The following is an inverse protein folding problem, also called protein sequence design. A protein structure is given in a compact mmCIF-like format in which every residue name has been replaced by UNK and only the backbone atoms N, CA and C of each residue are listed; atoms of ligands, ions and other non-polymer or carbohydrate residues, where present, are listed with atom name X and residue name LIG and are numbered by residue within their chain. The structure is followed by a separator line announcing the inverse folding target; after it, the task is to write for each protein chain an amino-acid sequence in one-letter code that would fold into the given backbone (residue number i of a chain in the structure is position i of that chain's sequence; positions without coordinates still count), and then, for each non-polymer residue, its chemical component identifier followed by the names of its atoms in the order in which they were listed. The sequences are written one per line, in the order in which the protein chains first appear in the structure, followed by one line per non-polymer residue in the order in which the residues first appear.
data_IF_459061046601
#
_entry.id   IF_459061046601
#
_cell.length_a   1.000
_cell.length_b   1.000
_cell.length_c   1.000
_cell.angle_alpha   90.00
_cell.angle_beta   90.00
_cell.angle_gamma   90.00
#
_symmetry.space_group_name_H-M   'P 1'
#
loop_
_entity.id
_entity.type
_entity.pdbx_description
1 polymer ?
#
# COMPACT_ATOMS: atom_id res chain seq x y z
N UNK A 1 -3.79 -2.65 -4.03
CA UNK A 1 -4.33 -2.18 -5.34
C UNK A 1 -4.87 -3.14 -5.77
N UNK A 2 -5.64 -3.01 -6.66
CA UNK A 2 -6.07 -3.84 -7.70
C UNK A 2 -6.49 -2.99 -9.11
N UNK A 3 -6.09 -3.48 -10.44
CA UNK A 3 -5.88 -2.62 -11.53
C UNK A 3 -6.94 -3.21 -12.21
N UNK A 4 -8.57 -2.95 -12.53
CA UNK A 4 -9.26 -3.54 -13.12
C UNK A 4 -9.03 -3.13 -14.58
N UNK A 5 -9.75 -4.41 -15.20
CA UNK A 5 -9.02 -3.91 -17.23
C UNK A 5 -10.50 -3.10 -17.64
N UNK A 6 -9.46 -2.62 -18.95
CA UNK A 6 -10.52 -1.53 -19.20
C UNK A 6 -12.29 -1.60 -19.17
N UNK A 7 -12.53 -3.26 -19.88
CA UNK A 7 -13.72 -2.92 -19.53
C UNK A 7 -14.55 -3.48 -18.45
N UNK A 8 -14.12 -3.64 -17.47
CA UNK A 8 -14.80 -3.68 -15.95
C UNK A 8 -14.80 -2.28 -15.18
N UNK A 9 -13.41 -1.39 -15.88
CA UNK A 9 -13.74 -0.19 -15.36
C UNK A 9 -14.51 1.04 -15.77
N UNK A 10 -15.00 0.66 -17.55
CA UNK A 10 -16.13 1.19 -18.45
C UNK A 10 -17.40 0.66 -17.65
N UNK A 11 -17.77 -0.57 -17.62
CA UNK A 11 -19.01 -1.03 -16.68
C UNK A 11 -19.02 -0.33 -15.35
N UNK A 12 -18.05 -0.17 -14.75
CA UNK A 12 -18.19 0.17 -13.24
C UNK A 12 -17.82 1.65 -13.08
N UNK A 13 -17.64 2.18 -13.64
CA UNK A 13 -16.94 3.64 -14.22
C UNK A 13 -16.02 4.31 -13.01
N UNK A 14 -14.98 2.64 -13.19
CA UNK A 14 -14.16 2.79 -11.96
C UNK A 14 -13.06 3.63 -12.45
N UNK A 15 -12.21 4.43 -11.17
CA UNK A 15 -10.52 4.92 -11.41
C UNK A 15 -9.98 3.94 -12.07
N UNK A 16 -8.60 4.75 -13.26
CA UNK A 16 -7.51 3.23 -13.47
C UNK A 16 -6.72 2.74 -12.16
N UNK A 17 -7.01 3.49 -10.67
CA UNK A 17 -6.56 2.73 -9.42
C UNK A 17 -7.56 2.71 -8.66
N UNK A 18 -7.99 1.45 -7.83
CA UNK A 18 -8.73 1.29 -7.10
C UNK A 18 -8.04 1.13 -5.80
N UNK A 19 -7.83 1.79 -4.27
CA UNK A 19 -7.99 1.16 -3.63
C UNK A 19 -8.31 0.34 -2.41
N UNK A 20 -7.41 -0.23 -2.54
CA UNK A 20 -8.24 -1.92 -1.39
C UNK A 20 -8.34 -1.67 -0.08
N UNK A 21 -9.60 -1.54 0.40
CA UNK A 21 -10.20 -1.48 1.93
C UNK A 21 -10.74 -2.62 2.67
N UNK A 22 -10.59 -2.77 3.60
CA UNK A 22 -11.36 -4.19 4.72
C UNK A 22 -10.82 -5.50 4.02
N UNK A 23 -11.71 -5.85 3.96
CA UNK A 23 -11.39 -7.66 3.68
C UNK A 23 -10.33 -7.83 2.33
N UNK A 24 -10.70 -7.06 1.35
CA UNK A 24 -10.08 -6.59 0.21
C UNK A 24 -8.22 -6.41 0.33
N UNK A 25 -8.17 -5.60 1.26
CA UNK A 25 -6.50 -4.66 1.58
C UNK A 25 -6.31 -6.13 2.41
N UNK A 26 -6.98 -7.16 3.35
CA UNK A 26 -6.28 -8.21 4.19
C UNK A 26 -5.97 -9.00 3.17
N UNK A 27 -6.71 -9.38 2.19
CA UNK A 27 -6.45 -10.53 1.00
C UNK A 27 -4.96 -10.06 -0.11
N UNK A 28 -5.03 -8.70 0.06
CA UNK A 28 -3.86 -7.91 -0.53
C UNK A 28 -2.82 -8.50 0.39
N UNK A 29 -2.68 -8.11 1.71
CA UNK A 29 -1.61 -8.22 2.53
C UNK A 29 -1.61 -9.84 2.66
N UNK A 30 -2.50 -10.33 2.64
CA UNK A 30 -1.96 -12.04 2.70
C UNK A 30 -1.34 -12.31 1.65
N UNK A 31 -1.20 -12.22 0.45
CA UNK A 31 -0.76 -12.50 -0.57
C UNK A 31 0.70 -12.02 -0.70
N UNK A 32 0.64 -10.30 -0.36
CA UNK A 32 2.18 -9.74 -0.49
C UNK A 32 3.43 -10.56 0.65
N UNK A 33 2.71 -11.15 2.06
CA UNK A 33 2.93 -11.05 3.01
C UNK A 33 3.80 -13.05 2.44
N UNK A 34 3.10 -13.55 1.65
CA UNK A 34 3.44 -14.71 1.31
C UNK A 34 4.68 -14.67 0.42
N UNK A 35 4.44 -14.12 -0.53
CA UNK A 35 5.22 -13.54 -1.61
C UNK A 35 7.01 -12.73 -0.94
N UNK A 36 6.75 -12.33 0.30
CA UNK A 36 7.85 -11.99 0.42
C UNK A 36 8.38 -12.67 1.65
N UNK A 37 7.91 -14.39 1.63
CA UNK A 37 8.65 -15.66 2.58
C UNK A 37 7.56 -15.54 4.28
N UNK A 38 6.96 -14.77 4.38
CA UNK A 38 6.18 -14.94 5.46
C UNK A 38 4.90 -15.75 5.59
N UNK A 39 4.45 -16.47 6.23
CA UNK A 39 3.43 -17.19 6.92
C UNK A 39 2.32 -16.12 8.12
N UNK A 40 1.26 -15.66 7.55
CA UNK A 40 0.62 -14.65 8.52
C UNK A 40 -0.21 -15.88 9.27
N UNK A 41 0.13 -15.44 10.76
CA UNK A 41 -0.52 -15.99 11.36
C UNK A 41 -1.65 -15.05 12.30
N UNK A 42 -1.38 -13.88 12.83
CA UNK A 42 -2.78 -12.55 12.99
C UNK A 42 -2.44 -11.87 12.11
N UNK A 43 -3.38 -10.99 11.64
CA UNK A 43 -3.63 -9.69 11.27
C UNK A 43 -4.69 -8.54 12.08
N UNK A 44 -4.07 -7.54 11.67
CA UNK A 44 -4.99 -6.61 12.45
C UNK A 44 -4.96 -5.54 10.72
N UNK A 45 -5.70 -5.33 10.53
CA UNK A 45 -5.40 -3.78 9.37
C UNK A 45 -6.35 -2.61 9.75
N UNK A 46 -5.49 -1.71 9.72
CA UNK A 46 -5.91 -0.15 10.02
C UNK A 46 -6.35 0.98 8.92
N UNK A 47 -6.94 1.44 8.52
CA UNK A 47 -7.38 2.01 7.64
C UNK A 47 -6.59 3.35 8.43
N UNK A 48 -5.23 3.81 7.53
CA UNK A 48 -4.39 5.22 8.16
C UNK A 48 -4.90 6.37 7.31
N UNK A 49 -4.32 7.72 7.62
CA UNK A 49 -5.14 9.14 6.96
C UNK A 49 -4.26 8.85 5.75
N UNK A 50 -4.79 9.49 4.19
CA UNK A 50 -4.28 9.27 3.33
C UNK A 50 -3.11 10.29 3.04
N UNK A 51 -2.04 9.89 2.34
CA UNK A 51 -1.10 10.97 1.96
C UNK A 51 -1.79 11.87 1.20
N UNK A 52 -1.67 13.18 1.35
CA UNK A 52 -2.14 14.18 0.58
C UNK A 52 -1.35 15.19 0.27
N UNK A 53 -0.48 15.04 -1.30
CA UNK A 53 -0.01 16.32 -1.55
C UNK A 53 -0.49 17.48 -3.04
N UNK A 54 -0.18 18.30 -2.62
CA UNK A 54 -0.76 19.05 -3.56
C UNK A 54 0.41 19.50 -4.26
N UNK A 55 0.56 18.80 -6.00
CA UNK A 55 1.92 19.06 -6.60
C UNK A 55 1.26 20.56 -7.63
N UNK A 56 2.27 21.41 -7.20
CA UNK A 56 2.33 22.31 -8.03
C UNK A 56 3.07 21.99 -9.46
N UNK A 57 2.67 21.69 -10.76
CA UNK A 57 3.24 21.78 -12.15
C UNK A 57 5.10 22.50 -11.79
N UNK A 58 6.20 22.18 -11.96
CA UNK A 58 7.02 23.28 -12.56
C UNK A 58 6.68 23.78 -13.79
N UNK A 59 6.78 25.24 -13.72
CA UNK A 59 6.52 26.36 -14.97
C UNK A 59 5.48 26.58 -15.38
N UNK A 60 4.10 26.48 -14.02
CA UNK A 60 3.00 27.00 -14.79
C UNK A 60 2.45 28.39 -13.92
N UNK A 61 2.10 29.19 -15.18
CA UNK A 61 1.56 30.99 -14.84
C UNK A 61 1.09 31.11 -13.85
N UNK A 62 1.02 32.05 -12.89
CA UNK A 62 0.24 32.27 -11.86
C UNK A 62 -1.27 32.42 -12.22
N UNK A 63 -1.36 32.68 -13.04
CA UNK A 63 -3.05 32.78 -13.32
C UNK A 63 -3.77 31.28 -13.67
N UNK A 64 -2.80 30.47 -14.20
CA UNK A 64 -2.93 28.65 -14.40
C UNK A 64 -3.09 27.57 -13.39
N UNK A 65 -2.05 28.08 -12.30
CA UNK A 65 -2.29 27.44 -10.65
C UNK A 65 -3.11 27.12 -10.19
N UNK A 66 -4.10 27.97 -10.06
CA UNK A 66 -5.52 27.18 -9.97
C UNK A 66 -6.41 26.09 -10.76
N UNK A 67 -6.37 25.81 -11.81
CA UNK A 67 -6.47 25.05 -12.86
C UNK A 67 -6.25 23.85 -12.77
N UNK A 68 -4.28 23.70 -12.22
CA UNK A 68 -3.62 22.40 -12.59
C UNK A 68 -3.57 21.79 -11.10
N UNK A 69 -3.92 22.03 -10.19
CA UNK A 69 -3.50 21.03 -9.02
C UNK A 69 -3.61 19.66 -9.30
N UNK A 70 -2.67 19.21 -9.37
CA UNK A 70 -2.54 17.58 -9.24
C UNK A 70 -3.03 16.93 -7.91
N UNK A 71 -4.07 17.29 -7.22
CA UNK A 71 -4.18 16.24 -6.05
C UNK A 71 -3.91 14.90 -5.33
N UNK A 72 -2.66 14.32 -5.26
CA UNK A 72 -2.40 13.17 -5.04
C UNK A 72 -2.72 12.71 -3.54
N UNK A 73 -3.74 11.64 -4.22
CA UNK A 73 -4.46 10.94 -2.62
C UNK A 73 -4.32 9.53 -2.88
N UNK A 74 -3.32 9.40 -1.85
CA UNK A 74 -2.96 7.93 -1.35
C UNK A 74 -3.97 6.95 -0.12
N UNK A 75 -4.45 6.11 -0.69
CA UNK A 75 -5.09 5.39 0.70
C UNK A 75 -4.47 5.11 0.93
N UNK A 76 -4.30 4.90 2.33
CA UNK A 76 -3.41 3.63 3.20
C UNK A 76 -3.88 2.67 4.06
N UNK A 77 -3.04 1.66 4.24
CA UNK A 77 -3.83 0.74 5.18
C UNK A 77 -2.34 0.24 6.09
N UNK A 78 -2.50 0.40 7.09
CA UNK A 78 -1.50 -0.20 8.37
C UNK A 78 -1.97 -1.37 8.92
N UNK A 79 -0.73 -2.49 8.46
CA UNK A 79 -0.89 -3.87 8.80
C UNK A 79 0.21 -4.27 10.02
N UNK A 80 -0.80 -4.97 11.18
CA UNK A 80 0.26 -5.17 11.99
C UNK A 80 -0.39 -6.61 12.57
N UNK A 81 0.69 -7.47 13.12
CA UNK A 81 0.28 -9.04 13.74
C UNK A 81 1.67 -9.87 13.93
N UNK A 82 1.28 -11.38 13.48
CA UNK A 82 2.44 -11.87 13.84
C UNK A 82 2.50 -12.64 12.85
N UNK A 83 3.98 -12.67 12.22
CA UNK A 83 3.91 -14.20 10.95
C UNK A 83 4.87 -14.76 11.56
N UNK A 84 5.16 -16.18 11.15
CA UNK A 84 6.10 -17.31 10.87
C UNK A 84 7.46 -16.51 9.50
N UNK A 85 8.46 -16.58 9.62
CA UNK A 85 9.45 -16.71 8.56
C UNK A 85 9.41 -17.82 7.66
N UNK A 86 8.70 -18.07 6.53
CA UNK A 86 9.33 -19.51 5.81
C UNK A 86 10.26 -19.11 5.01
N UNK A 87 10.82 -17.89 3.97
CA UNK A 87 11.64 -17.86 3.22
C UNK A 87 12.48 -16.76 3.95
N UNK A 88 13.54 -17.17 4.49
CA UNK A 88 14.47 -16.06 4.91
C UNK A 88 15.15 -14.97 3.84
N UNK A 89 15.75 -14.99 2.55
CA UNK A 89 15.94 -14.41 1.85
C UNK A 89 15.12 -13.54 0.88
N UNK A 90 14.24 -13.94 0.52
CA UNK A 90 12.39 -12.96 0.15
C UNK A 90 12.55 -12.30 1.30
N UNK A 91 12.28 -12.54 2.52
CA UNK A 91 11.77 -11.78 3.73
C UNK A 91 12.93 -10.15 3.73
N UNK A 92 14.39 -10.72 3.39
CA UNK A 92 15.62 -9.56 3.53
C UNK A 92 15.16 -8.72 2.43
N UNK A 93 14.99 -9.26 0.97
CA UNK A 93 14.73 -8.66 -0.17
C UNK A 93 13.16 -7.66 0.18
N UNK A 94 12.25 -8.29 0.48
CA UNK A 94 11.35 -7.41 1.17
C UNK A 94 11.23 -6.29 1.75
N UNK A 95 12.15 -6.19 2.95
CA UNK A 95 11.91 -5.65 3.94
C UNK A 95 13.24 -4.72 3.62
N UNK A 96 14.36 -4.54 2.57
CA UNK A 96 15.43 -3.31 2.13
C UNK A 96 14.40 -3.03 0.79
N UNK A 97 13.70 -3.71 0.12
CA UNK A 97 13.01 -3.00 -0.89
C UNK A 97 11.67 -2.16 -0.98
N UNK A 98 11.24 -2.77 0.14
CA UNK A 98 9.81 -2.13 0.66
C UNK A 98 8.48 -3.03 -0.11
N UNK A 99 7.56 -2.56 0.17
CA UNK A 99 6.24 -4.05 -0.15
C UNK A 99 5.23 -2.82 -0.67
N UNK A 100 4.61 -3.33 -1.85
CA UNK A 100 4.05 -2.00 -2.69
C UNK A 100 4.20 -1.58 -2.89
N UNK A 101 3.18 -0.18 -3.29
CA UNK A 101 2.89 0.84 -3.92
C UNK A 101 3.22 2.43 -3.21
N UNK A 102 3.50 3.11 -3.67
CA UNK A 102 3.48 4.51 -3.09
C UNK A 102 4.79 4.49 -1.93
N UNK A 103 5.75 4.36 -1.94
CA UNK A 103 7.29 3.97 -1.36
C UNK A 103 7.19 5.75 -0.89
N UNK A 104 7.51 6.08 -1.97
CA UNK A 104 8.22 7.54 -1.56
C UNK A 104 6.86 8.56 -0.76
N UNK A 105 5.51 8.19 -0.48
CA UNK A 105 4.63 8.78 0.11
C UNK A 105 4.47 7.83 1.58
N UNK A 106 5.44 7.04 2.36
CA UNK A 106 5.44 6.30 3.10
C UNK A 106 4.59 5.25 3.61
N UNK A 107 4.70 4.79 2.08
CA UNK A 107 4.13 3.07 2.68
C UNK A 107 5.08 1.98 2.34
N UNK A 108 4.74 0.94 2.72
CA UNK A 108 5.84 -0.15 2.15
C UNK A 108 6.94 -0.53 2.92
N UNK A 109 7.22 0.12 3.93
CA UNK A 109 8.24 -0.01 4.93
C UNK A 109 7.77 -0.99 6.22
N UNK A 110 8.51 -2.60 6.10
CA UNK A 110 7.99 -3.82 6.95
C UNK A 110 9.33 -3.36 8.13
N UNK A 111 8.55 -3.57 9.03
CA UNK A 111 9.02 -3.53 10.41
C UNK A 111 9.14 -4.79 11.04
N UNK A 112 10.22 -5.80 11.57
CA UNK A 112 10.02 -7.59 12.11
C UNK A 112 10.38 -6.89 13.49
N UNK A 113 10.19 -7.35 14.22
CA UNK A 113 11.10 -8.01 15.84
C UNK A 113 10.36 -9.03 16.06
N UNK A 114 11.44 -10.36 16.77
CA UNK A 114 10.61 -11.27 17.35
C UNK A 114 9.01 -11.15 18.30
N UNK A 115 8.46 -11.95 18.00
CA UNK A 115 7.48 -12.64 18.90
C UNK A 115 7.94 -12.59 20.50
N UNK A 116 7.21 -11.73 21.75
CA UNK A 116 7.42 -11.89 23.06
C UNK A 116 7.38 -13.80 23.31
N UNK A 117 8.16 -13.99 24.10
CA UNK A 117 8.08 -14.90 24.59
C UNK A 117 6.48 -15.69 25.23
N UNK A 118 6.12 -16.61 24.79
CA UNK A 118 5.02 -17.63 25.50
C UNK A 118 5.66 -17.86 26.50
N UNK A 119 5.40 -16.98 28.04
CA UNK A 119 6.04 -17.60 29.23
C UNK A 119 4.99 -18.26 29.59
#
# INVERSE_FOLDING_TARGET
MRKPGHTTRAHYNLPAVVPLNGPAADDWWQRQAGNAGLHVLTLRSQPVDAARDRQHPAGTAPADRAKKINRIHHHRVRFDGTATVTEPDLLRAAVQSGIGRGKAYGCGLLSIAPAPDPA
#
